data_IF_224714606653
#
_entry.id   IF_224714606653
#
_cell.length_a   1.000
_cell.length_b   1.000
_cell.length_c   1.000
_cell.angle_alpha   90.00
_cell.angle_beta   90.00
_cell.angle_gamma   90.00
#
_symmetry.space_group_name_H-M   'P 1'
#
loop_
_entity.id
_entity.type
_entity.pdbx_description
1 polymer ?
#
# COMPACT_ATOMS: atom_id res chain seq x y z
N UNK A 1 6.12 -2.08 10.65
CA UNK A 1 5.27 -1.68 10.21
C UNK A 1 4.19 -1.52 11.04
N UNK A 2 3.40 -0.32 11.21
CA UNK A 2 2.18 -0.54 12.34
C UNK A 2 0.82 -0.28 11.80
N UNK A 3 0.96 0.22 10.20
CA UNK A 3 -0.29 -0.16 9.63
C UNK A 3 -0.29 -1.45 8.51
N UNK A 4 -1.64 -2.07 8.73
CA UNK A 4 -1.85 -3.13 7.79
C UNK A 4 -2.01 -3.01 6.79
N UNK A 5 -1.30 -3.25 5.69
CA UNK A 5 -1.62 -3.25 3.97
C UNK A 5 -3.11 -2.94 3.63
N UNK A 6 -3.79 -3.86 4.04
CA UNK A 6 -5.33 -3.96 3.63
C UNK A 6 -6.18 -2.97 4.08
N UNK A 7 -5.15 -2.14 4.90
CA UNK A 7 -6.22 -0.77 5.12
C UNK A 7 -6.22 -0.01 4.12
N UNK A 8 -5.43 0.48 3.39
CA UNK A 8 -4.57 1.69 2.35
C UNK A 8 -5.11 0.49 0.82
N UNK A 9 -5.36 1.63 0.28
CA UNK A 9 -5.16 1.91 -1.58
C UNK A 9 -4.16 2.32 -1.83
N UNK A 10 -2.96 1.62 -2.81
CA UNK A 10 -2.05 2.74 -2.95
C UNK A 10 -2.75 3.86 -4.07
N UNK A 11 -2.34 4.84 -4.02
CA UNK A 11 -2.85 6.10 -5.02
C UNK A 11 -2.49 6.43 -6.48
N UNK A 12 -3.31 5.93 -7.63
CA UNK A 12 -2.75 5.55 -8.41
C UNK A 12 -2.24 6.54 -9.60
N UNK A 13 -2.23 8.34 -8.99
CA UNK A 13 -1.08 9.34 -9.36
C UNK A 13 -0.62 10.07 -8.17
N UNK A 14 0.66 10.06 -7.95
CA UNK A 14 1.63 10.66 -7.68
C UNK A 14 2.23 9.10 -6.45
N UNK A 15 2.90 9.57 -4.89
CA UNK A 15 3.08 8.91 -4.03
C UNK A 15 2.22 8.98 -2.71
N UNK A 16 2.48 7.75 -2.08
CA UNK A 16 1.59 7.73 -0.84
C UNK A 16 0.55 6.34 -0.90
N UNK A 17 -0.35 6.51 -0.09
CA UNK A 17 -1.09 5.86 0.88
C UNK A 17 -2.70 6.46 0.77
N UNK A 18 -4.12 5.89 0.29
CA UNK A 18 -5.41 6.49 0.93
C UNK A 18 -6.05 4.93 1.47
N UNK A 19 -6.25 5.64 2.87
CA UNK A 19 -6.98 4.90 4.03
C UNK A 19 -8.47 4.59 3.13
N UNK A 20 -8.85 2.94 3.05
CA UNK A 20 -10.28 2.71 2.33
C UNK A 20 -11.02 2.18 3.58
N UNK A 21 -10.54 1.67 4.44
CA UNK A 21 -11.49 1.76 5.81
C UNK A 21 -11.32 2.43 7.04
N UNK A 22 -12.29 2.19 8.17
CA UNK A 22 -12.30 3.09 9.51
C UNK A 22 -10.93 2.54 10.20
N UNK A 23 -10.57 1.57 10.33
CA UNK A 23 -8.92 1.47 10.89
C UNK A 23 -7.73 2.47 9.90
N UNK A 24 -8.22 2.48 8.88
CA UNK A 24 -7.08 3.29 8.17
C UNK A 24 -7.36 5.16 8.37
N UNK A 25 -8.43 5.16 8.08
CA UNK A 25 -8.58 6.50 9.15
C UNK A 25 -7.98 7.02 10.19
N UNK A 26 -8.51 6.08 11.37
CA UNK A 26 -8.25 5.69 12.70
C UNK A 26 -6.14 5.87 12.77
N UNK A 27 -6.00 5.45 11.93
CA UNK A 27 -4.91 4.99 11.73
C UNK A 27 -3.86 6.47 11.37
N UNK A 28 -4.24 7.07 10.24
CA UNK A 28 -4.00 8.25 9.65
C UNK A 28 -4.34 9.70 10.71
N UNK A 29 -5.27 9.44 11.33
CA UNK A 29 -5.83 10.23 12.67
C UNK A 29 -4.80 10.35 13.75
N UNK A 30 -4.65 9.46 14.39
CA UNK A 30 -2.91 9.04 14.98
C UNK A 30 -2.19 9.33 14.52
N UNK A 31 -1.35 9.55 13.47
CA UNK A 31 -0.29 9.95 12.89
C UNK A 31 -0.66 11.38 12.44
N UNK A 32 -1.54 11.97 12.58
CA UNK A 32 -1.88 13.76 12.55
C UNK A 32 -1.71 13.95 14.16
N UNK A 33 -1.99 13.08 15.05
CA UNK A 33 -2.19 13.25 15.92
C UNK A 33 -0.41 13.20 17.15
N UNK A 34 0.20 12.45 16.55
CA UNK A 34 1.45 12.15 16.47
C UNK A 34 2.20 13.64 16.04
N UNK A 35 2.16 14.10 14.98
CA UNK A 35 2.81 14.91 14.08
C UNK A 35 2.52 16.26 14.76
N UNK A 36 1.08 16.46 14.88
CA UNK A 36 0.69 17.99 15.34
C UNK A 36 0.55 18.43 16.45
N UNK A 37 0.23 17.17 18.13
CA UNK A 37 0.05 17.18 19.32
C UNK A 37 1.34 17.51 19.93
N UNK A 38 2.11 17.28 20.11
CA UNK A 38 3.74 17.45 20.40
C UNK A 38 4.22 18.55 19.45
N UNK A 39 4.27 18.82 18.54
CA UNK A 39 4.59 20.00 17.76
C UNK A 39 3.91 21.34 18.51
N UNK A 40 2.44 21.24 18.81
CA UNK A 40 1.99 22.84 19.25
C UNK A 40 2.07 22.60 21.04
N UNK A 41 1.87 21.70 21.51
CA UNK A 41 2.63 21.98 23.18
C UNK A 41 3.83 22.41 23.00
N UNK A 42 5.17 21.73 22.39
CA UNK A 42 6.49 22.24 22.38
C UNK A 42 6.69 23.88 21.54
N UNK A 43 5.71 24.21 20.56
CA UNK A 43 5.49 24.97 19.73
C UNK A 43 5.38 26.71 21.29
N UNK A 44 4.23 25.88 21.85
CA UNK A 44 2.93 26.81 22.84
C UNK A 44 4.33 27.46 24.09
N UNK A 45 5.31 26.52 24.61
CA UNK A 45 6.16 26.52 25.72
C UNK A 45 7.62 27.44 25.46
N UNK A 46 7.51 28.25 23.83
CA UNK A 46 8.61 28.50 23.35
C UNK A 46 10.00 27.57 22.49
N UNK A 47 9.75 25.96 22.85
CA UNK A 47 10.42 25.61 22.71
C UNK A 47 10.56 25.06 20.99
N UNK A 48 10.98 25.99 20.35
CA UNK A 48 11.18 25.92 18.94
C UNK A 48 12.25 24.70 18.05
N UNK A 49 13.72 24.63 18.52
CA UNK A 49 14.25 23.25 18.30
C UNK A 49 13.89 22.06 18.94
N UNK A 50 13.36 21.94 19.72
CA UNK A 50 12.54 20.85 20.13
C UNK A 50 11.59 20.30 19.37
N UNK A 51 10.86 21.67 19.05
CA UNK A 51 9.56 21.40 18.02
C UNK A 51 10.30 21.06 16.28
N UNK A 52 11.37 21.62 15.51
CA UNK A 52 11.88 21.23 14.73
C UNK A 52 12.09 19.60 14.90
N UNK A 53 13.18 19.38 16.05
CA UNK A 53 13.63 18.16 15.67
C UNK A 53 12.56 16.94 16.04
N UNK A 54 11.44 17.64 16.84
CA UNK A 54 10.52 16.34 16.81
C UNK A 54 9.65 16.67 15.50
N UNK A 55 9.11 17.80 14.77
CA UNK A 55 8.53 17.58 13.64
C UNK A 55 9.11 16.73 12.66
N UNK A 56 11.03 16.88 12.44
CA UNK A 56 11.73 16.56 11.08
C UNK A 56 11.92 15.03 12.03
N UNK A 57 11.83 14.55 13.12
CA UNK A 57 12.13 12.82 13.43
C UNK A 57 10.80 12.24 13.37
N UNK A 58 9.54 12.62 13.68
CA UNK A 58 8.11 12.29 13.39
C UNK A 58 7.70 12.10 11.62
N UNK A 59 8.11 13.31 10.92
CA UNK A 59 7.81 13.37 9.43
C UNK A 59 8.84 12.22 9.13
N UNK A 60 9.92 12.12 9.29
CA UNK A 60 11.09 10.87 8.70
C UNK A 60 9.79 9.14 9.30
N UNK A 61 9.69 8.81 10.21
CA UNK A 61 9.11 8.02 10.87
C UNK A 61 8.34 7.46 10.25
N UNK A 62 7.18 9.05 9.61
CA UNK A 62 5.69 8.44 8.93
C UNK A 62 6.16 8.32 7.46
N UNK A 63 7.17 8.97 6.71
CA UNK A 63 7.50 8.39 5.73
C UNK A 63 7.86 7.27 5.33
N UNK A 64 9.13 6.75 6.40
CA UNK A 64 9.55 5.14 6.46
C UNK A 64 8.65 4.51 6.99
N UNK A 65 7.26 4.56 7.60
CA UNK A 65 6.43 3.53 7.55
C UNK A 65 5.58 3.86 6.69
N UNK A 66 5.25 4.84 5.69
CA UNK A 66 4.47 4.62 4.76
C UNK A 66 5.13 3.70 3.37
N UNK A 67 6.77 4.10 3.71
CA UNK A 67 7.68 3.28 2.63
C UNK A 67 7.13 1.83 2.96
N UNK A 68 7.30 1.15 4.18
CA UNK A 68 7.04 -0.20 4.82
C UNK A 68 5.42 -0.95 4.26
N UNK A 69 4.83 0.33 4.07
CA UNK A 69 3.09 -0.18 4.01
C UNK A 69 3.09 -0.21 2.50
N UNK A 70 4.04 0.73 1.85
CA UNK A 70 4.05 0.62 -0.18
C UNK A 70 4.88 -0.56 -0.13
N UNK A 71 5.76 -1.00 0.44
CA UNK A 71 6.93 -2.49 0.02
C UNK A 71 5.74 -3.73 0.30
N UNK A 72 5.16 -3.23 1.60
CA UNK A 72 4.23 -4.80 1.60
C UNK A 72 3.05 -4.36 0.38
N UNK A 73 2.48 -3.60 0.14
CA UNK A 73 1.71 -3.44 -1.02
C UNK A 73 1.99 -4.05 -2.28
N UNK A 74 3.52 -3.75 -2.59
CA UNK A 74 3.92 -5.01 -3.98
C UNK A 74 4.55 -6.05 -3.47
N UNK A 75 3.23 -6.95 -4.03
CA UNK A 75 4.25 -8.40 -4.09
C UNK A 75 4.98 -8.20 -4.74
N UNK A 76 6.35 -8.28 -4.99
CA UNK A 76 7.14 -9.04 -5.96
C UNK A 76 6.69 -8.60 -7.44
N UNK A 77 7.02 -7.89 -8.11
CA UNK A 77 7.09 -8.16 -9.48
C UNK A 77 8.20 -9.31 -10.09
N UNK A 78 7.90 -10.12 -9.69
CA UNK A 78 8.92 -11.00 -10.07
C UNK A 78 7.77 -12.38 -9.88
N UNK A 79 7.09 -13.01 -10.17
CA UNK A 79 6.57 -13.92 -11.00
C UNK A 79 5.51 -13.78 -12.01
N UNK A 80 5.81 -14.84 -13.59
CA UNK A 80 4.86 -14.81 -14.17
C UNK A 80 4.40 -13.88 -15.00
N UNK A 81 4.70 -13.53 -15.77
CA UNK A 81 4.79 -12.47 -17.12
C UNK A 81 4.77 -14.32 -18.19
N UNK A 82 3.69 -14.63 -18.26
CA UNK A 82 4.04 -15.74 -19.09
C UNK A 82 4.18 -15.40 -20.56
N UNK A 83 5.11 -15.22 -20.98
CA UNK A 83 5.23 -14.82 -22.66
C UNK A 83 4.75 -15.72 -23.08
N UNK A 84 3.75 -15.87 -23.91
CA UNK A 84 3.45 -16.82 -25.33
C UNK A 84 4.33 -16.70 -25.93
N UNK A 85 5.15 -16.88 -26.32
CA UNK A 85 6.21 -17.10 -27.15
C UNK A 85 5.00 -17.81 -28.39
N UNK A 86 4.57 -17.29 -29.57
CA UNK A 86 3.61 -17.68 -31.07
C UNK A 86 4.20 -18.38 -31.82
N UNK A 87 5.47 -18.92 -31.38
CA UNK A 87 6.64 -20.03 -32.31
C UNK A 87 6.95 -20.63 -31.62
N UNK A 88 5.91 -21.97 -31.11
CA UNK A 88 6.15 -23.12 -31.30
C UNK A 88 4.90 -23.94 -31.72
N UNK A 89 4.73 -24.60 -32.95
CA UNK A 89 3.43 -25.64 -33.04
C UNK A 89 4.19 -26.85 -32.60
N UNK A 90 2.64 -27.51 -32.50
CA UNK A 90 2.69 -29.25 -32.15
C UNK A 90 2.93 -29.84 -30.93
N UNK A 91 1.63 -29.51 -30.13
CA UNK A 91 1.40 -31.00 -29.90
C UNK A 91 0.13 -31.05 -28.44
N UNK A 92 -1.01 -31.37 -29.23
CA UNK A 92 -2.03 -32.06 -29.23
C UNK A 92 -1.68 -33.15 -27.65
N UNK A 93 -2.22 -31.83 -26.56
CA UNK A 93 -2.62 -32.54 -25.47
C UNK A 93 -3.36 -31.64 -24.19
N UNK A 94 -3.81 -30.75 -24.59
CA UNK A 94 -5.45 -29.76 -23.57
C UNK A 94 -6.43 -30.65 -23.72
N UNK A 95 -6.29 -31.99 -23.21
CA UNK A 95 -7.65 -32.30 -22.45
C UNK A 95 -9.10 -31.66 -22.08
N UNK A 96 -9.78 -31.35 -23.11
CA UNK A 96 -11.23 -31.01 -22.97
C UNK A 96 -12.12 -31.79 -22.29
N UNK A 97 -11.76 -31.26 -20.78
CA UNK A 97 -12.69 -32.33 -20.00
C UNK A 97 -13.83 -30.96 -19.78
N UNK A 98 -15.04 -31.08 -20.28
CA UNK A 98 -16.24 -30.58 -19.99
C UNK A 98 -16.62 -29.32 -20.40
N UNK A 99 -16.91 -29.80 -21.66
CA UNK A 99 -18.50 -28.69 -22.52
C UNK A 99 -19.58 -29.69 -22.70
N UNK A 100 -20.42 -29.26 -21.53
CA UNK A 100 -21.61 -29.38 -21.76
C UNK A 100 -22.40 -28.64 -22.66
N UNK A 101 -23.12 -29.41 -23.94
CA UNK A 101 -24.14 -28.72 -24.84
C UNK A 101 -25.50 -28.80 -24.43
N UNK A 102 -25.98 -27.68 -23.74
CA UNK A 102 -27.43 -28.21 -24.07
C UNK A 102 -27.90 -27.46 -25.40
N UNK A 103 -28.25 -28.42 -26.34
CA UNK A 103 -29.12 -28.16 -27.08
C UNK A 103 -30.47 -28.12 -27.57
N UNK A 104 -30.49 -27.24 -27.48
CA UNK A 104 -32.60 -26.75 -27.37
C UNK A 104 -33.31 -27.14 -29.01
N UNK A 105 -34.19 -28.11 -28.43
CA UNK A 105 -35.19 -28.63 -29.91
C UNK A 105 -36.43 -27.15 -30.09
#
# INVERSE_FOLDING_TARGET
MFGKPDWFKKKQRGWGVTPICWQGWGYTATWIGVLIVPFLLLAGEGLMLESLIWLTAATGAFVWDVRQILGAMSPVADEDVLYIDETETLSEQFATRNFDFRLRG
#
